data_IF_132918170233
#
_entry.id   IF_132918170233
#
_cell.length_a   1.000
_cell.length_b   1.000
_cell.length_c   1.000
_cell.angle_alpha   90.00
_cell.angle_beta   90.00
_cell.angle_gamma   90.00
#
_symmetry.space_group_name_H-M   'P 1'
#
loop_
_entity.id
_entity.type
_entity.pdbx_description
1 polymer ?
#
# COMPACT_ATOMS: atom_id res chain seq x y z
N UNK A 1 -0.83 -11.66 11.26
CA UNK A 1 -0.97 -11.10 10.68
C UNK A 1 -2.79 -11.04 9.62
N UNK A 2 -2.68 -11.95 8.66
CA UNK A 2 -3.82 -12.13 8.33
C UNK A 2 -5.36 -12.05 9.40
N UNK A 3 -4.98 -13.06 10.38
CA UNK A 3 -5.89 -12.78 11.75
C UNK A 3 -6.75 -12.20 12.35
N UNK A 4 -5.51 -10.95 12.50
CA UNK A 4 -5.42 -9.79 12.96
C UNK A 4 -5.88 -8.23 12.15
N UNK A 5 -5.20 -8.67 11.28
CA UNK A 5 -5.16 -6.85 10.48
C UNK A 5 -6.40 -7.28 9.30
N UNK A 6 -5.69 -8.19 8.35
CA UNK A 6 -5.85 -8.38 7.06
C UNK A 6 -7.34 -9.90 7.05
N UNK A 7 -8.11 -9.50 7.57
CA UNK A 7 -8.62 -10.98 7.91
C UNK A 7 -9.27 -11.23 6.53
N UNK A 8 -9.53 -12.25 6.12
CA UNK A 8 -10.35 -12.60 4.38
C UNK A 8 -10.27 -11.49 3.36
N UNK A 9 -8.55 -11.05 3.25
CA UNK A 9 -7.95 -9.99 1.97
C UNK A 9 -7.45 -11.26 1.14
N UNK A 10 -6.81 -12.04 1.22
CA UNK A 10 -6.21 -13.35 0.29
C UNK A 10 -7.86 -14.07 -0.17
N UNK A 11 -8.49 -14.27 0.49
CA UNK A 11 -9.79 -15.10 0.14
C UNK A 11 -10.53 -14.06 -0.64
N UNK A 12 -10.49 -12.77 -0.58
CA UNK A 12 -10.59 -11.79 -1.69
C UNK A 12 -10.69 -11.68 -2.85
N UNK A 13 -8.94 -11.42 -2.96
CA UNK A 13 -8.21 -11.47 -4.22
C UNK A 13 -8.52 -12.64 -4.83
N UNK A 14 -8.14 -13.88 -4.07
CA UNK A 14 -8.91 -15.12 -5.23
C UNK A 14 -10.23 -15.44 -5.55
N UNK A 15 -10.88 -14.72 -4.27
CA UNK A 15 -12.52 -14.38 -4.86
C UNK A 15 -12.55 -13.34 -6.44
N UNK A 16 -11.78 -12.45 -6.34
CA UNK A 16 -12.15 -11.30 -7.15
C UNK A 16 -11.79 -11.59 -8.44
N UNK A 17 -10.51 -12.72 -8.45
CA UNK A 17 -9.88 -12.91 -9.94
C UNK A 17 -10.52 -14.05 -10.11
N UNK A 18 -11.49 -14.90 -9.63
CA UNK A 18 -12.57 -16.08 -9.83
C UNK A 18 -13.67 -15.85 -10.12
N UNK A 19 -14.25 -14.61 -10.14
CA UNK A 19 -15.78 -14.54 -10.07
C UNK A 19 -16.53 -14.30 -11.07
N UNK A 20 -15.25 -14.17 -12.47
CA UNK A 20 -16.22 -14.23 -13.57
C UNK A 20 -16.72 -15.86 -13.84
N UNK A 21 -15.48 -16.58 -13.82
CA UNK A 21 -15.66 -18.16 -13.77
C UNK A 21 -16.67 -18.95 -13.18
N UNK A 22 -16.64 -18.10 -11.58
CA UNK A 22 -17.77 -18.66 -10.71
C UNK A 22 -19.10 -18.20 -11.57
N UNK A 23 -19.32 -17.14 -12.03
CA UNK A 23 -20.73 -16.31 -12.94
C UNK A 23 -20.63 -17.44 -13.60
N UNK A 24 -19.99 -18.07 -14.89
CA UNK A 24 -20.37 -18.68 -15.75
C UNK A 24 -20.71 -20.18 -15.26
N UNK A 25 -19.87 -21.18 -14.45
CA UNK A 25 -20.30 -22.18 -13.74
C UNK A 25 -21.31 -22.17 -13.32
N UNK A 26 -21.85 -20.91 -12.25
CA UNK A 26 -23.17 -21.27 -11.98
C UNK A 26 -24.23 -20.43 -12.65
N UNK A 27 -24.45 -20.28 -13.90
CA UNK A 27 -25.16 -20.19 -15.16
C UNK A 27 -24.97 -22.03 -15.85
N UNK A 28 -24.20 -22.24 -15.70
CA UNK A 28 -23.91 -23.64 -16.60
C UNK A 28 -24.54 -25.00 -15.77
N UNK A 29 -24.40 -24.54 -14.39
CA UNK A 29 -24.53 -26.21 -13.54
C UNK A 29 -26.16 -25.99 -13.11
N UNK A 30 -27.07 -25.72 -13.54
CA UNK A 30 -28.41 -25.56 -13.12
C UNK A 30 -29.27 -27.12 -13.94
N UNK A 31 -29.86 -27.73 -12.97
CA UNK A 31 -31.27 -28.88 -12.72
C UNK A 31 -31.87 -28.56 -14.03
N UNK A 32 -31.32 -29.15 -15.50
CA UNK A 32 -32.48 -28.89 -16.72
C UNK A 32 -34.26 -28.55 -16.05
N UNK A 33 -34.87 -28.10 -16.84
CA UNK A 33 -36.20 -27.46 -16.16
C UNK A 33 -37.22 -28.97 -16.61
N UNK A 34 -36.56 -30.09 -17.21
CA UNK A 34 -37.72 -31.10 -17.03
C UNK A 34 -36.54 -32.64 -16.36
N UNK A 35 -36.70 -32.47 -15.57
CA UNK A 35 -36.07 -34.32 -14.21
C UNK A 35 -37.34 -35.26 -14.60
N UNK A 36 -36.37 -36.33 -15.67
CA UNK A 36 -37.27 -37.82 -16.03
C UNK A 36 -36.98 -38.48 -15.07
N UNK A 37 -36.37 -37.94 -13.44
CA UNK A 37 -36.34 -38.92 -12.37
C UNK A 37 -37.66 -39.14 -11.48
N UNK A 38 -37.98 -37.23 -11.38
CA UNK A 38 -39.12 -37.28 -10.30
C UNK A 38 -40.49 -36.65 -11.14
N UNK A 39 -40.52 -36.64 -12.63
CA UNK A 39 -41.75 -36.51 -13.58
C UNK A 39 -42.55 -34.50 -12.99
N UNK A 40 -41.42 -34.13 -12.65
CA UNK A 40 -42.21 -32.86 -12.14
C UNK A 40 -40.70 -31.50 -12.85
N UNK A 41 -41.79 -30.92 -13.49
CA UNK A 41 -40.97 -29.40 -13.97
C UNK A 41 -40.02 -28.58 -12.81
N UNK A 42 -38.53 -28.52 -13.14
CA UNK A 42 -38.01 -27.27 -11.64
C UNK A 42 -38.86 -25.94 -11.74
N UNK A 43 -39.04 -25.76 -10.64
CA UNK A 43 -40.05 -24.57 -10.47
C UNK A 43 -38.78 -23.46 -10.33
N UNK A 44 -37.63 -23.08 -10.52
CA UNK A 44 -36.80 -22.53 -10.81
C UNK A 44 -34.90 -23.07 -10.94
N UNK A 45 -34.19 -22.40 -10.96
CA UNK A 45 -32.63 -23.01 -11.07
C UNK A 45 -32.46 -23.21 -9.89
N UNK A 46 -32.57 -25.10 -9.82
CA UNK A 46 -31.92 -25.88 -8.57
C UNK A 46 -30.65 -25.68 -9.32
N UNK A 47 -29.78 -25.80 -8.07
CA UNK A 47 -28.24 -26.34 -8.22
C UNK A 47 -27.80 -26.99 -7.29
N UNK A 48 -26.52 -27.22 -7.20
CA UNK A 48 -26.37 -28.72 -6.68
C UNK A 48 -26.01 -28.52 -5.04
N UNK A 49 -25.91 -28.99 -4.23
CA UNK A 49 -25.94 -28.58 -2.62
C UNK A 49 -24.36 -27.80 -1.79
N UNK A 50 -23.27 -28.81 -3.24
CA UNK A 50 -21.99 -28.30 -3.14
C UNK A 50 -21.98 -27.13 -3.49
N UNK A 51 -22.27 -27.21 -4.45
CA UNK A 51 -21.90 -25.25 -5.10
C UNK A 51 -22.88 -24.21 -4.44
N UNK A 52 -24.09 -24.78 -4.23
CA UNK A 52 -25.03 -23.47 -2.75
C UNK A 52 -24.25 -23.36 -1.67
N UNK A 53 -23.35 -24.30 -0.85
CA UNK A 53 -22.69 -24.61 0.07
C UNK A 53 -21.00 -23.51 0.11
N UNK A 54 -20.61 -23.65 -0.48
CA UNK A 54 -20.03 -22.77 -1.35
C UNK A 54 -19.84 -22.36 -1.60
N UNK A 55 -20.54 -21.02 -2.22
CA UNK A 55 -21.26 -19.67 -2.77
C UNK A 55 -21.40 -18.97 -1.21
N UNK A 56 -22.17 -19.41 -0.33
CA UNK A 56 -22.71 -19.10 1.50
C UNK A 56 -21.13 -18.88 1.44
N UNK A 57 -20.49 -20.02 1.74
CA UNK A 57 -18.95 -19.51 2.17
C UNK A 57 -18.42 -18.44 2.62
N UNK A 58 -18.07 -18.38 0.59
CA UNK A 58 -17.47 -17.30 0.37
C UNK A 58 -18.20 -15.98 0.55
N UNK A 59 -19.54 -15.96 0.38
CA UNK A 59 -19.98 -15.03 0.64
C UNK A 59 -20.02 -14.52 2.22
N UNK A 60 -19.68 -15.41 2.98
CA UNK A 60 -19.36 -15.09 4.47
C UNK A 60 -18.44 -14.82 4.64
N UNK A 61 -17.23 -15.80 4.07
CA UNK A 61 -15.44 -14.77 4.33
C UNK A 61 -15.19 -13.71 3.65
N UNK A 62 -15.84 -13.11 2.41
CA UNK A 62 -16.08 -11.72 1.92
C UNK A 62 -16.80 -10.56 2.89
N UNK A 63 -17.90 -10.94 3.23
CA UNK A 63 -18.21 -9.97 4.36
C UNK A 63 -18.13 -9.42 5.94
N UNK A 64 -16.85 -11.17 6.39
CA UNK A 64 -16.25 -10.73 7.86
C UNK A 64 -15.37 -10.17 6.93
N UNK A 65 -14.85 -9.71 5.59
CA UNK A 65 -13.20 -9.36 5.17
C UNK A 65 -13.64 -7.79 4.74
N UNK A 66 -14.51 -7.59 4.64
CA UNK A 66 -15.15 -6.25 4.50
C UNK A 66 -15.76 -5.53 6.15
N UNK A 67 -15.86 -6.43 6.65
CA UNK A 67 -16.45 -6.03 7.96
C UNK A 67 -16.29 -4.94 8.88
N UNK A 68 -14.85 -4.89 8.70
CA UNK A 68 -13.60 -3.42 9.45
C UNK A 68 -13.64 -2.33 8.47
N UNK A 69 -13.48 -2.98 7.07
CA UNK A 69 -13.55 -1.71 6.04
C UNK A 69 -14.44 -0.99 6.31
N UNK A 70 -15.68 -1.13 6.37
CA UNK A 70 -16.79 -0.29 6.47
C UNK A 70 -16.88 0.58 7.45
N UNK A 71 -16.42 0.02 8.97
CA UNK A 71 -16.32 1.04 10.49
C UNK A 71 -15.30 2.27 10.25
N UNK A 72 -14.06 1.83 9.20
CA UNK A 72 -13.32 3.38 8.78
C UNK A 72 -13.69 4.18 8.39
N UNK A 73 -14.82 3.96 7.34
CA UNK A 73 -15.62 4.39 6.37
C UNK A 73 -16.51 6.11 6.97
N UNK A 74 -17.52 5.13 8.20
CA UNK A 74 -19.00 5.60 8.48
C UNK A 74 -18.38 6.97 10.06
N UNK A 75 -17.01 6.44 10.52
CA UNK A 75 -16.43 7.41 11.63
C UNK A 75 -15.32 8.25 11.25
N UNK A 76 -15.52 9.16 11.79
CA UNK A 76 -14.09 10.52 11.50
C UNK A 76 -13.19 10.35 12.23
N UNK A 77 -13.16 9.79 13.66
CA UNK A 77 -12.51 9.66 14.76
C UNK A 77 -12.03 7.81 15.07
N UNK A 78 -12.23 6.82 14.41
CA UNK A 78 -11.76 5.85 14.61
C UNK A 78 -10.13 5.42 14.13
N UNK A 79 -9.06 5.93 14.63
CA UNK A 79 -7.91 5.09 14.67
C UNK A 79 -7.38 3.65 14.48
N UNK A 80 -6.24 3.07 14.22
CA UNK A 80 -5.90 2.01 14.75
C UNK A 80 -6.21 1.60 15.85
N UNK A 81 -6.28 0.36 16.30
CA UNK A 81 -6.31 0.01 17.94
C UNK A 81 -4.70 -0.14 18.28
N UNK A 82 -4.44 0.32 19.78
CA UNK A 82 -2.98 0.45 19.82
C UNK A 82 -2.26 -1.04 19.45
N UNK A 83 -2.46 -2.04 19.43
CA UNK A 83 -1.89 -2.70 19.06
C UNK A 83 -1.30 -3.65 17.53
N UNK A 84 -2.30 -2.53 16.61
CA UNK A 84 -2.14 -2.55 15.77
C UNK A 84 -0.79 -1.34 15.43
N UNK A 85 -0.73 -0.26 16.08
CA UNK A 85 0.30 0.66 16.03
C UNK A 85 1.23 -0.28 16.32
N UNK A 86 1.31 -0.92 17.73
CA UNK A 86 2.69 -1.36 17.84
C UNK A 86 3.03 -2.71 16.71
N UNK A 87 2.10 -3.02 16.34
CA UNK A 87 2.25 -4.62 15.43
C UNK A 87 3.09 -3.69 14.12
N UNK A 88 2.71 -2.45 13.26
CA UNK A 88 2.74 -1.37 12.37
C UNK A 88 4.42 -1.02 12.53
N UNK A 89 4.84 -0.55 13.54
CA UNK A 89 6.08 -0.13 14.24
C UNK A 89 7.12 -1.16 14.55
N UNK A 90 6.47 -2.60 15.00
CA UNK A 90 7.39 -3.30 14.51
C UNK A 90 7.68 -4.03 13.10
N UNK A 91 6.59 -4.03 12.37
CA UNK A 91 6.87 -4.46 11.06
C UNK A 91 7.82 -3.59 10.31
N UNK A 92 7.95 -2.12 10.83
CA UNK A 92 8.42 -0.93 9.89
C UNK A 92 9.85 -1.39 10.52
N UNK A 93 10.43 -1.66 11.75
CA UNK A 93 11.83 -2.05 12.13
C UNK A 93 12.26 -3.41 11.75
N UNK A 94 11.33 -4.43 11.31
CA UNK A 94 11.71 -5.68 11.01
C UNK A 94 11.70 -5.57 9.41
N UNK A 95 11.31 -4.61 8.65
CA UNK A 95 11.75 -3.63 7.03
C UNK A 95 12.76 -3.35 6.64
N UNK A 96 13.76 -2.66 8.03
CA UNK A 96 14.94 -2.55 7.88
C UNK A 96 16.52 -3.61 8.92
N UNK A 97 15.53 -5.13 8.33
CA UNK A 97 16.88 -5.71 9.33
C UNK A 97 17.97 -6.18 8.31
N UNK A 98 18.79 -6.25 8.68
CA UNK A 98 19.58 -6.95 7.83
C UNK A 98 19.70 -8.39 6.88
N UNK A 99 18.89 -9.02 7.31
CA UNK A 99 18.66 -10.25 6.39
C UNK A 99 17.75 -9.66 5.36
N UNK A 100 17.71 -10.11 3.88
CA UNK A 100 17.07 -9.71 3.11
C UNK A 100 15.63 -10.31 2.73
N UNK A 101 15.45 -11.43 3.41
CA UNK A 101 14.24 -12.51 3.22
C UNK A 101 13.37 -11.64 4.12
N UNK A 102 13.80 -11.80 5.20
CA UNK A 102 13.23 -10.78 6.62
C UNK A 102 12.37 -9.51 6.12
N UNK A 103 13.41 -8.50 5.70
CA UNK A 103 12.60 -7.52 4.96
C UNK A 103 11.61 -7.65 3.96
N UNK A 104 12.09 -8.33 3.05
CA UNK A 104 10.90 -9.18 2.06
C UNK A 104 9.85 -9.34 2.52
N UNK A 105 9.59 -10.13 3.90
CA UNK A 105 8.52 -10.76 3.91
C UNK A 105 7.74 -9.80 4.53
N UNK A 106 8.78 -8.95 5.84
CA UNK A 106 7.94 -7.66 6.93
C UNK A 106 7.45 -6.53 5.81
N UNK A 107 8.34 -6.26 4.87
CA UNK A 107 7.83 -5.06 4.12
C UNK A 107 6.55 -5.09 3.77
N UNK A 108 6.65 -6.48 2.67
CA UNK A 108 4.94 -7.18 2.37
C UNK A 108 3.81 -7.12 3.38
N UNK A 109 4.15 -7.48 4.14
CA UNK A 109 3.30 -7.62 5.44
C UNK A 109 2.74 -6.06 6.26
N UNK A 110 3.66 -5.29 6.14
CA UNK A 110 3.59 -3.97 6.45
C UNK A 110 2.61 -3.82 4.96
N UNK A 111 3.23 -3.89 4.21
CA UNK A 111 1.88 -3.03 2.75
C UNK A 111 0.50 -3.41 3.17
N UNK A 112 0.18 -4.88 3.65
CA UNK A 112 -0.91 -5.24 3.92
C UNK A 112 -1.73 -4.25 4.75
N UNK A 113 -0.56 -3.82 6.03
CA UNK A 113 -1.19 -3.44 6.82
C UNK A 113 -1.52 -1.62 6.41
N UNK A 114 -0.84 -1.16 6.28
CA UNK A 114 -0.87 0.05 5.84
C UNK A 114 -2.26 0.28 4.40
N UNK A 115 -2.28 -0.73 3.74
CA UNK A 115 -3.50 -0.89 2.56
C UNK A 115 -4.73 -0.94 3.41
N UNK A 116 -5.01 -1.34 4.63
CA UNK A 116 -6.07 -1.44 5.54
C UNK A 116 -6.00 -0.02 6.28
N UNK A 117 -4.72 0.01 6.90
CA UNK A 117 -4.66 1.66 7.41
C UNK A 117 -4.13 2.71 7.20
N UNK A 118 -4.90 3.32 6.27
CA UNK A 118 -4.02 4.63 5.82
C UNK A 118 -3.63 5.51 6.46
N UNK A 119 -4.19 5.91 7.70
CA UNK A 119 -3.73 7.03 8.49
C UNK A 119 -2.24 6.77 8.90
N UNK A 120 -1.71 5.47 8.86
CA UNK A 120 -0.16 5.12 8.91
C UNK A 120 0.53 5.86 8.16
N UNK A 121 0.46 5.52 7.22
CA UNK A 121 1.43 5.44 5.85
C UNK A 121 2.18 6.79 5.91
N UNK A 122 1.89 8.07 6.45
CA UNK A 122 2.36 9.28 6.34
C UNK A 122 3.67 9.22 7.60
N UNK A 123 3.38 8.41 9.16
CA UNK A 123 4.05 7.61 9.86
C UNK A 123 5.41 6.84 9.11
N UNK A 124 4.97 6.13 8.45
CA UNK A 124 5.79 5.09 7.94
C UNK A 124 6.73 5.66 7.08
N UNK A 125 6.03 6.69 5.82
CA UNK A 125 7.02 7.51 4.86
C UNK A 125 7.81 8.46 6.04
N UNK A 126 7.73 9.13 6.45
CA UNK A 126 8.68 10.02 7.29
C UNK A 126 9.72 9.52 7.78
N UNK A 127 9.26 8.39 8.86
CA UNK A 127 10.33 7.37 9.49
C UNK A 127 11.56 6.67 8.16
N UNK A 128 10.73 6.43 7.12
CA UNK A 128 11.65 5.61 5.93
C UNK A 128 12.45 6.52 5.43
N UNK A 129 12.04 8.33 5.03
CA UNK A 129 12.55 8.59 4.16
C UNK A 129 13.71 9.36 5.43
N UNK A 130 13.93 9.24 6.96
CA UNK A 130 14.79 9.75 7.47
C UNK A 130 16.42 8.58 7.47
N UNK A 131 15.71 7.36 6.93
CA UNK A 131 16.72 6.57 6.71
C UNK A 131 17.75 7.07 5.07
N UNK A 132 16.77 7.33 4.09
CA UNK A 132 17.56 8.07 3.14
C UNK A 132 18.25 9.64 3.17
N UNK A 133 18.06 10.28 4.29
CA UNK A 133 18.85 11.48 5.04
C UNK A 133 19.96 11.25 5.59
N UNK A 134 19.82 10.08 6.41
CA UNK A 134 20.90 10.09 7.30
C UNK A 134 22.02 9.32 6.59
N UNK A 135 23.08 9.95 6.36
CA UNK A 135 24.28 9.75 6.18
C UNK A 135 25.45 8.56 6.82
N UNK A 136 24.62 8.46 7.81
CA UNK A 136 24.96 7.06 9.05
C UNK A 136 24.22 5.77 9.12
N UNK A 137 23.00 6.32 7.85
CA UNK A 137 22.16 4.76 8.08
C UNK A 137 22.68 3.56 7.10
N UNK A 138 22.38 2.32 8.09
CA UNK A 138 23.18 1.10 7.23
C UNK A 138 22.55 0.65 5.78
N UNK A 139 23.41 0.54 4.83
CA UNK A 139 23.08 -0.09 3.70
C UNK A 139 21.84 -0.92 3.13
N UNK A 140 21.17 -2.00 4.34
CA UNK A 140 20.19 -2.75 4.95
C UNK A 140 18.96 -1.77 5.28
N UNK A 141 18.55 -0.93 5.67
CA UNK A 141 18.19 0.19 6.23
C UNK A 141 17.46 0.86 4.90
N UNK A 142 18.19 1.27 4.19
CA UNK A 142 17.88 2.44 2.81
C UNK A 142 17.40 0.86 1.73
N UNK A 143 18.31 0.07 1.67
CA UNK A 143 17.43 -0.98 0.99
C UNK A 143 15.80 -1.36 0.81
N UNK A 144 15.69 -1.31 2.27
CA UNK A 144 14.23 -1.41 2.91
C UNK A 144 13.72 -0.66 2.78
N UNK A 145 13.83 0.46 3.15
CA UNK A 145 12.94 1.82 2.91
C UNK A 145 11.93 2.01 1.32
N UNK A 146 13.29 1.87 0.52
CA UNK A 146 13.46 2.08 -0.94
C UNK A 146 12.13 0.94 -1.53
N UNK A 147 12.20 -0.36 -0.79
CA UNK A 147 11.52 -0.99 -1.14
C UNK A 147 9.87 -0.53 -0.93
N UNK A 148 9.80 -0.19 0.02
CA UNK A 148 8.27 0.00 1.11
C UNK A 148 8.00 1.58 0.16
N UNK A 149 9.24 2.25 0.08
CA UNK A 149 8.39 3.38 -0.64
C UNK A 149 8.02 3.36 -2.24
N UNK A 150 8.47 2.58 -2.73
CA UNK A 150 8.23 2.34 -4.10
C UNK A 150 7.31 2.08 -4.34
N UNK A 151 6.08 1.32 -3.33
CA UNK A 151 5.29 0.90 -3.46
C UNK A 151 4.02 2.09 -4.34
N UNK A 152 2.87 1.01 -4.75
CA UNK A 152 1.74 2.26 -5.51
C UNK A 152 1.16 2.55 -4.18
N UNK A 153 0.82 1.84 -3.39
CA UNK A 153 0.16 2.45 -2.37
C UNK A 153 0.31 3.68 -1.15
N UNK A 154 1.58 3.20 -1.26
CA UNK A 154 2.18 4.62 -0.96
C UNK A 154 2.50 6.08 -1.81
N UNK A 155 2.68 5.79 -3.26
CA UNK A 155 3.06 6.56 -4.45
C UNK A 155 1.37 7.86 -4.16
N UNK A 156 0.85 6.50 -4.46
CA UNK A 156 -1.14 7.07 -4.34
C UNK A 156 -1.81 7.69 -3.11
N UNK A 157 -0.70 7.52 -1.72
CA UNK A 157 -1.49 8.22 -0.84
C UNK A 157 -0.45 9.58 -0.48
N UNK A 158 0.90 9.95 -1.07
CA UNK A 158 1.38 10.74 -1.13
C UNK A 158 0.80 11.86 -1.87
N UNK A 159 0.02 11.92 -2.93
CA UNK A 159 -0.99 12.62 -3.36
C UNK A 159 -1.47 13.59 -2.50
N UNK A 160 -2.03 13.11 -1.64
CA UNK A 160 -3.06 13.88 -0.40
C UNK A 160 -2.22 14.04 0.52
N UNK A 161 -1.12 13.85 1.05
CA UNK A 161 -0.12 14.45 2.04
C UNK A 161 0.58 15.24 1.57
N UNK A 162 0.74 16.81 1.88
CA UNK A 162 2.17 17.54 1.62
C UNK A 162 2.82 17.44 2.04
N UNK A 163 2.76 17.10 3.20
CA UNK A 163 4.06 17.06 4.47
C UNK A 163 4.86 15.56 4.23
N UNK A 164 3.63 14.54 3.96
CA UNK A 164 4.81 12.98 3.09
C UNK A 164 5.36 13.36 1.87
N UNK A 165 4.77 13.93 0.91
CA UNK A 165 5.35 14.35 0.16
C UNK A 165 6.27 15.18 -0.35
N UNK A 166 6.04 16.37 0.58
CA UNK A 166 7.42 17.32 0.21
C UNK A 166 8.88 16.48 1.08
N UNK A 167 9.11 16.01 2.69
CA UNK A 167 9.77 15.02 3.07
C UNK A 167 10.45 13.76 2.08
N UNK A 168 9.31 13.11 1.16
CA UNK A 168 9.92 12.01 0.49
C UNK A 168 10.96 12.50 -0.80
N UNK A 169 10.40 13.74 -1.04
CA UNK A 169 11.22 13.97 -2.55
C UNK A 169 12.60 14.78 -1.75
N UNK A 170 12.68 15.43 -0.42
CA UNK A 170 13.85 15.55 -0.25
C UNK A 170 14.51 15.13 0.11
N UNK A 171 14.31 13.72 0.79
CA UNK A 171 14.99 12.33 1.04
C UNK A 171 15.32 11.67 -0.10
N UNK A 172 15.06 11.83 -0.94
CA UNK A 172 15.56 11.17 -2.13
C UNK A 172 16.61 11.94 -2.91
N UNK A 173 16.18 13.04 -3.10
CA UNK A 173 17.51 14.20 -3.42
C UNK A 173 18.63 14.17 -2.82
N UNK A 174 18.56 14.25 -1.23
CA UNK A 174 19.20 14.56 0.19
C UNK A 174 20.37 12.84 0.22
N UNK A 175 19.90 11.63 -0.65
CA UNK A 175 20.47 10.65 -0.75
C UNK A 175 21.51 9.89 -1.72
N UNK A 176 22.48 11.24 -2.08
CA UNK A 176 23.52 11.36 -2.27
C UNK A 176 24.59 10.50 -1.89
N UNK A 177 24.40 10.99 -0.59
CA UNK A 177 25.54 9.98 0.14
C UNK A 177 26.30 8.95 0.10
N UNK A 178 24.94 7.69 -0.14
CA UNK A 178 25.21 6.64 -0.32
C UNK A 178 26.36 5.73 -1.29
N UNK A 179 27.45 5.32 -1.02
CA UNK A 179 28.01 5.12 -1.91
C UNK A 179 27.58 3.93 -2.59
N UNK A 180 27.02 2.93 -1.75
CA UNK A 180 27.13 1.78 -2.61
C UNK A 180 26.04 1.29 -3.32
N UNK A 181 26.75 0.39 -4.64
CA UNK A 181 25.72 0.74 -5.92
C UNK A 181 25.03 -0.09 -5.53
N UNK A 182 24.14 -1.29 -4.58
CA UNK A 182 22.77 -1.64 -4.63
C UNK A 182 21.85 -0.30 -3.72
N UNK A 183 22.30 0.73 -2.78
CA UNK A 183 21.47 1.56 -2.98
C UNK A 183 21.27 2.52 -3.69
N UNK A 184 22.19 2.74 -4.52
CA UNK A 184 22.03 3.71 -5.42
C UNK A 184 21.13 3.07 -6.32
N UNK A 185 21.06 2.29 -6.95
CA UNK A 185 20.64 1.37 -8.08
C UNK A 185 19.15 1.12 -7.63
N UNK A 186 18.80 1.15 -5.96
CA UNK A 186 17.23 0.89 -5.07
C UNK A 186 16.92 2.25 -5.51
N UNK A 187 17.84 3.57 -4.99
CA UNK A 187 17.25 4.80 -4.94
C UNK A 187 16.81 5.53 -6.72
N UNK A 188 17.62 5.33 -7.26
CA UNK A 188 17.06 5.22 -8.40
C UNK A 188 16.09 4.71 -9.26
N UNK A 189 15.79 3.80 -8.63
CA UNK A 189 14.11 2.91 -9.02
C UNK A 189 13.37 3.34 -8.15
N UNK A 190 13.56 4.10 -7.14
CA UNK A 190 12.39 4.77 -6.36
C UNK A 190 12.25 6.41 -7.64
N UNK A 191 13.10 6.93 -7.62
CA UNK A 191 13.15 8.41 -8.44
C UNK A 191 12.55 7.83 -9.72
N UNK A 192 12.82 6.56 -10.68
CA UNK A 192 12.06 6.63 -11.63
C UNK A 192 10.53 5.98 -11.74
N UNK A 193 10.44 5.41 -10.68
CA UNK A 193 8.92 5.19 -10.09
C UNK A 193 8.08 6.80 -10.24
N UNK A 194 8.97 7.24 -9.37
CA UNK A 194 7.81 8.35 -8.53
C UNK A 194 8.14 9.44 -9.97
N UNK A 195 8.88 9.51 -10.56
CA UNK A 195 8.72 10.58 -11.85
C UNK A 195 7.58 10.14 -12.76
N UNK A 196 7.61 9.25 -13.01
CA UNK A 196 6.39 8.52 -13.98
C UNK A 196 5.40 8.46 -13.43
N UNK A 197 5.12 8.41 -11.55
CA UNK A 197 4.24 8.70 -11.52
C UNK A 197 3.54 9.92 -11.28
N UNK A 198 4.22 11.18 -10.73
CA UNK A 198 3.87 12.34 -10.69
C UNK A 198 4.05 13.83 -11.81
N UNK A 199 4.93 13.14 -12.33
CA UNK A 199 5.28 13.48 -14.25
C UNK A 199 5.86 14.70 -13.69
N UNK A 200 6.44 14.91 -12.39
CA UNK A 200 7.65 16.33 -11.52
C UNK A 200 6.74 16.53 -10.04
N UNK A 201 7.57 17.36 -9.89
CA UNK A 201 6.32 18.10 -8.51
C UNK A 201 5.42 18.79 -8.74
N UNK A 202 4.54 18.23 -8.84
CA UNK A 202 2.85 18.58 -8.69
C UNK A 202 2.62 19.49 -8.26
N UNK A 203 2.29 20.88 -8.59
CA UNK A 203 1.64 22.35 -8.10
C UNK A 203 0.38 21.87 -7.28
N UNK A 204 -0.19 21.05 -8.06
CA UNK A 204 -1.81 20.65 -7.61
C UNK A 204 -1.94 20.14 -5.97
N UNK A 205 -0.72 19.43 -5.78
CA UNK A 205 -0.77 18.79 -4.30
C UNK A 205 -0.66 19.58 -3.39
N UNK A 206 0.03 20.74 -3.67
CA UNK A 206 -0.07 22.04 -2.74
C UNK A 206 -1.04 22.91 -2.57
N UNK A 207 -1.80 22.62 -3.61
CA UNK A 207 -3.05 23.70 -3.84
C UNK A 207 -4.23 23.18 -3.10
N UNK A 208 -4.72 22.18 -3.01
CA UNK A 208 -5.54 21.58 -2.68
C UNK A 208 -5.78 21.36 -0.76
N UNK A 209 -4.34 21.65 -0.04
CA UNK A 209 -4.10 21.80 1.26
C UNK A 209 -4.51 23.48 1.99
N UNK A 210 -5.09 24.24 1.27
CA UNK A 210 -5.27 25.62 1.37
C UNK A 210 -6.04 26.37 2.59
N UNK A 211 -6.22 25.16 3.84
CA UNK A 211 -6.14 25.70 5.03
C UNK A 211 -5.85 25.10 6.28
N UNK A 212 -4.69 24.46 6.11
CA UNK A 212 -4.19 23.97 7.12
C UNK A 212 -2.68 24.83 7.63
N UNK A 213 -2.50 25.43 8.31
CA UNK A 213 -1.39 26.33 8.41
C UNK A 213 -0.27 25.45 9.22
N UNK A 214 -0.02 23.94 8.52
CA UNK A 214 0.96 23.47 9.15
C UNK A 214 1.86 22.63 7.90
N UNK A 215 1.17 22.74 6.94
CA UNK A 215 1.87 21.96 5.46
C UNK A 215 3.16 23.07 4.82
N UNK A 216 4.26 22.25 4.87
CA UNK A 216 5.14 23.00 3.85
C UNK A 216 5.25 23.38 2.68
N UNK A 217 5.13 24.78 2.63
CA UNK A 217 4.27 26.00 2.01
C UNK A 217 5.44 25.51 0.55
N UNK A 218 4.69 25.49 -0.87
CA UNK A 218 5.30 25.04 -2.02
C UNK A 218 6.80 25.52 -2.50
N UNK A 219 6.18 27.03 -1.79
CA UNK A 219 7.86 27.90 -2.03
C UNK A 219 9.00 27.22 -1.18
N UNK A 220 8.95 26.34 0.47
CA UNK A 220 9.78 26.39 0.75
C UNK A 220 10.16 25.19 0.47
N UNK A 221 9.79 24.29 0.08
CA UNK A 221 9.72 22.92 -0.50
C UNK A 221 11.03 23.63 -2.10
N UNK A 222 10.53 24.14 -2.91
CA UNK A 222 11.40 24.52 -3.98
C UNK A 222 12.67 25.34 -3.52
N UNK A 223 12.64 25.98 -2.51
CA UNK A 223 13.81 27.19 -2.09
C UNK A 223 14.59 25.91 -1.43
N UNK A 224 13.85 24.63 -0.98
CA UNK A 224 15.29 23.72 -0.13
C UNK A 224 15.72 23.20 -1.39
N UNK A 225 14.89 22.26 -2.23
CA UNK A 225 15.62 21.83 -3.42
C UNK A 225 16.71 22.48 -4.67
N UNK A 226 16.17 23.72 -4.57
CA UNK A 226 17.05 24.87 -5.33
C UNK A 226 18.13 24.96 -4.60
N UNK A 227 18.35 25.43 -3.27
CA UNK A 227 19.43 24.98 -2.26
C UNK A 227 20.55 23.89 -2.32
N UNK A 228 19.53 22.37 -2.28
CA UNK A 228 20.58 21.20 -2.93
C UNK A 228 21.26 21.62 -4.02
N UNK A 229 21.16 22.38 -5.04
CA UNK A 229 21.59 22.80 -6.75
C UNK A 229 22.53 23.64 -6.94
N UNK A 230 22.97 24.29 -6.00
CA UNK A 230 24.12 25.04 -5.75
C UNK A 230 25.83 25.02 -5.28
N UNK A 231 25.40 23.52 -4.99
CA UNK A 231 26.95 23.43 -4.30
C UNK A 231 27.17 22.26 -5.50
N UNK A 232 27.78 22.49 -6.20
CA UNK A 232 28.26 21.32 -7.37
C UNK A 232 29.39 21.20 -7.82
N UNK A 233 30.19 20.81 -7.13
CA UNK A 233 31.85 20.41 -7.35
C UNK A 233 31.37 19.10 -7.89
N UNK A 234 30.23 18.27 -7.65
CA UNK A 234 30.08 16.79 -8.27
C UNK A 234 29.27 16.86 -8.90
N UNK A 235 29.03 16.82 -10.35
CA UNK A 235 28.05 16.58 -11.24
C UNK A 235 27.13 15.05 -10.75
N UNK A 236 26.61 14.50 -9.64
CA UNK A 236 26.06 13.13 -9.53
C UNK A 236 24.66 13.79 -9.52
N UNK A 237 24.00 14.32 -10.99
CA UNK A 237 22.96 14.79 -11.32
C UNK A 237 22.33 13.47 -11.41
N UNK A 238 21.34 13.26 -10.11
CA UNK A 238 19.58 12.79 -10.13
C UNK A 238 18.75 13.64 -10.27
#
# INVERSE_FOLDING_TARGET
MDALGNYGSSEYDEWSNHRQAWKLESAAIVEPSVNFIVSAHSKGKRRPRWALIDKAFMHSTWRSSQSSYHIYRTNGNFGPPDHVNLLVDNLLNLSLHSYATVRLLAGKSLLKMIKRWPSMISKCVLSLTENLRNPKSPEYAVLGSCAVLATQTVLKHLTMDPKAFSSCILGILSSSHHESLKTQKAINELFVKYNIHFAGVSRSIFRASGNHTEAPDFADLVSQITSMSFESTGLHWR
#
